data_IF_524525436608
#
_entry.id   IF_524525436608
#
_cell.length_a   1.000
_cell.length_b   1.000
_cell.length_c   1.000
_cell.angle_alpha   90.00
_cell.angle_beta   90.00
_cell.angle_gamma   90.00
#
_symmetry.space_group_name_H-M   'P 1'
#
loop_
_entity.id
_entity.type
_entity.pdbx_description
1 polymer ?
#
# COMPACT_ATOMS: atom_id res chain seq x y z
N UNK A 1 23.53 22.20 16.21
CA UNK A 1 24.63 22.62 14.40
C UNK A 1 24.03 23.47 13.63
N UNK A 2 25.16 24.62 13.11
CA UNK A 2 24.61 25.61 12.07
C UNK A 2 24.72 24.61 10.65
N UNK A 3 23.51 24.90 9.82
CA UNK A 3 23.97 24.81 8.39
C UNK A 3 25.38 25.12 8.02
N UNK A 4 26.47 25.87 8.08
CA UNK A 4 27.88 26.26 8.13
C UNK A 4 28.44 24.94 8.86
N UNK A 5 28.31 24.65 10.10
CA UNK A 5 29.34 23.69 10.70
C UNK A 5 28.76 22.30 9.97
N UNK A 6 27.59 22.06 9.57
CA UNK A 6 27.32 20.86 9.13
C UNK A 6 28.15 20.71 7.50
N UNK A 7 27.98 21.44 6.79
CA UNK A 7 28.50 22.03 5.28
C UNK A 7 30.20 21.14 5.49
N UNK A 8 30.89 22.15 6.55
CA UNK A 8 32.00 22.24 6.85
C UNK A 8 32.56 20.79 7.07
N UNK A 9 31.90 19.88 7.93
CA UNK A 9 32.02 18.31 7.97
C UNK A 9 31.59 17.47 7.08
N UNK A 10 30.68 17.57 5.79
CA UNK A 10 30.32 17.32 4.92
C UNK A 10 31.59 16.23 3.79
N UNK A 11 31.74 15.28 3.96
CA UNK A 11 32.34 14.04 3.00
C UNK A 11 31.80 13.61 1.85
N UNK A 12 32.55 13.20 0.67
CA UNK A 12 31.73 12.61 -0.56
C UNK A 12 31.30 11.66 0.06
N UNK A 13 30.27 10.48 -0.20
CA UNK A 13 29.68 9.81 -0.02
C UNK A 13 28.10 9.94 0.81
N UNK A 14 28.56 11.68 1.60
CA UNK A 14 27.33 11.71 2.65
C UNK A 14 25.92 11.86 2.10
N UNK A 15 24.51 11.95 2.76
CA UNK A 15 23.55 11.52 2.21
C UNK A 15 23.14 12.61 2.87
N UNK A 16 22.57 13.97 2.08
CA UNK A 16 22.42 15.04 2.44
C UNK A 16 20.79 15.36 2.15
N UNK A 17 19.59 15.89 3.11
CA UNK A 17 18.40 16.77 2.89
C UNK A 17 18.16 18.07 2.84
N UNK A 18 18.29 18.66 1.57
CA UNK A 18 18.60 20.23 1.94
C UNK A 18 17.44 20.49 1.24
N UNK A 19 16.83 22.38 1.72
CA UNK A 19 15.94 22.97 1.46
C UNK A 19 16.63 24.20 0.52
N UNK A 20 16.09 24.29 -0.31
CA UNK A 20 17.03 25.39 -1.46
C UNK A 20 15.89 26.99 -1.42
N UNK A 21 15.63 27.72 -0.99
CA UNK A 21 14.65 28.79 -1.08
C UNK A 21 13.51 27.72 -0.48
N UNK A 22 12.84 28.30 -0.17
CA UNK A 22 11.22 28.04 0.49
C UNK A 22 10.31 27.48 -0.92
N UNK A 23 11.29 26.78 -1.72
CA UNK A 23 10.59 26.67 -2.87
C UNK A 23 10.90 24.76 -3.46
N UNK A 24 11.97 24.16 -2.69
CA UNK A 24 12.27 22.74 -3.43
C UNK A 24 13.55 22.21 -2.23
N UNK A 25 12.86 20.74 -2.09
CA UNK A 25 13.55 20.36 -1.22
C UNK A 25 14.79 18.99 -1.93
N UNK A 26 15.56 18.76 -1.60
CA UNK A 26 16.57 17.90 -2.63
C UNK A 26 17.12 17.15 -1.36
N UNK A 27 17.00 15.65 -1.72
CA UNK A 27 18.01 14.68 -1.05
C UNK A 27 18.90 14.12 -1.74
N UNK A 28 20.19 13.84 -1.83
CA UNK A 28 21.07 13.41 -2.46
C UNK A 28 22.36 12.97 -1.68
N UNK A 29 23.17 12.50 -2.87
CA UNK A 29 24.21 12.12 -2.32
C UNK A 29 25.25 12.90 -2.52
N UNK A 30 26.47 13.27 -1.47
CA UNK A 30 27.55 14.28 -1.69
C UNK A 30 28.42 13.75 -2.81
N UNK A 31 28.64 14.06 -4.02
CA UNK A 31 29.67 13.67 -4.93
C UNK A 31 30.85 14.93 -4.87
N UNK A 32 31.29 15.96 -4.37
CA UNK A 32 31.70 16.46 -4.52
C UNK A 32 31.77 17.93 -3.63
N UNK A 33 32.99 18.40 -2.43
CA UNK A 33 32.58 19.80 -1.81
C UNK A 33 33.77 20.48 -1.76
N UNK A 34 33.90 21.44 -2.17
CA UNK A 34 34.91 22.58 -2.62
C UNK A 34 34.55 23.93 -1.67
N UNK A 35 35.33 24.32 -1.19
CA UNK A 35 35.56 25.15 -0.46
C UNK A 35 36.15 26.52 -1.57
N UNK A 36 35.76 27.81 -1.66
CA UNK A 36 35.55 28.66 -2.72
C UNK A 36 35.93 30.08 -2.23
N UNK A 37 37.28 30.68 -2.23
CA UNK A 37 37.72 32.20 -1.78
C UNK A 37 38.10 33.13 -3.01
N UNK A 38 37.09 33.48 -3.60
CA UNK A 38 37.34 34.73 -4.38
C UNK A 38 37.00 35.96 -4.39
N UNK A 39 38.15 36.67 -5.02
CA UNK A 39 39.30 37.43 -4.66
C UNK A 39 38.04 38.95 -4.82
N UNK A 40 37.77 39.34 -3.35
CA UNK A 40 36.64 40.47 -3.15
C UNK A 40 35.16 40.30 -3.30
N UNK A 41 35.31 38.51 -2.47
CA UNK A 41 33.74 38.49 -2.51
C UNK A 41 33.78 36.84 -1.29
N UNK A 42 32.38 36.92 -0.32
CA UNK A 42 32.79 36.06 1.03
C UNK A 42 32.96 34.81 0.25
N UNK A 43 33.79 34.31 0.89
CA UNK A 43 33.86 32.78 0.94
C UNK A 43 32.77 31.70 1.02
N UNK A 44 32.58 30.80 -0.17
CA UNK A 44 31.43 30.05 0.07
C UNK A 44 32.00 28.37 0.21
N UNK A 45 31.15 27.46 0.08
CA UNK A 45 31.03 26.94 -0.03
C UNK A 45 30.14 26.09 -1.27
N UNK A 46 30.65 25.43 -2.70
CA UNK A 46 30.17 24.36 -3.66
C UNK A 46 29.87 23.20 -3.30
N UNK A 47 28.90 22.74 -3.21
CA UNK A 47 28.21 21.47 -3.10
C UNK A 47 27.83 20.41 -4.37
N UNK A 48 28.63 19.57 -4.48
CA UNK A 48 27.77 18.71 -5.66
C UNK A 48 26.90 17.36 -5.46
N UNK A 49 25.66 17.28 -5.68
CA UNK A 49 24.69 16.19 -4.98
C UNK A 49 24.44 15.94 -6.46
N UNK A 50 24.61 13.70 -6.43
CA UNK A 50 23.83 13.30 -7.28
C UNK A 50 22.38 13.14 -6.62
N UNK A 51 21.31 13.56 -7.67
CA UNK A 51 20.08 12.64 -7.37
C UNK A 51 19.53 12.16 -8.39
N UNK A 52 18.91 10.96 -8.48
CA UNK A 52 18.35 10.25 -9.58
C UNK A 52 19.65 9.97 -10.83
N UNK A 53 20.74 10.27 -10.29
CA UNK A 53 21.92 9.79 -11.69
C UNK A 53 22.29 11.07 -12.38
N UNK A 54 21.54 12.35 -11.78
CA UNK A 54 21.63 14.10 -12.23
C UNK A 54 22.46 14.47 -11.33
N UNK A 55 23.36 15.38 -11.87
CA UNK A 55 24.50 16.22 -10.59
C UNK A 55 23.49 18.00 -10.46
N UNK A 56 23.40 18.16 -9.28
CA UNK A 56 23.01 18.79 -9.10
C UNK A 56 23.98 20.19 -7.79
N UNK A 57 24.32 21.41 -8.59
CA UNK A 57 25.14 22.07 -7.52
C UNK A 57 24.54 22.88 -6.82
N UNK A 58 24.74 22.77 -5.66
CA UNK A 58 24.47 24.10 -4.68
C UNK A 58 25.27 25.16 -4.15
N UNK A 59 25.23 26.31 -3.88
CA UNK A 59 26.15 27.34 -3.05
C UNK A 59 25.48 27.76 -1.89
N UNK A 60 26.62 28.09 -1.19
CA UNK A 60 26.15 27.91 0.35
C UNK A 60 25.60 29.74 0.31
N UNK A 61 26.08 30.25 -0.19
CA UNK A 61 25.31 31.71 -0.62
C UNK A 61 23.86 31.90 -0.41
N UNK A 62 23.48 30.89 -0.67
CA UNK A 62 22.16 30.84 -1.00
C UNK A 62 21.18 30.39 -0.26
N UNK A 63 19.84 30.53 -0.09
CA UNK A 63 18.58 30.31 1.16
C UNK A 63 19.14 28.80 1.52
N UNK A 64 20.18 28.07 2.13
CA UNK A 64 20.19 27.18 2.17
C UNK A 64 19.98 26.09 3.63
N UNK A 65 19.10 24.96 3.86
CA UNK A 65 18.95 24.44 5.08
C UNK A 65 18.74 23.21 4.73
N UNK A 66 19.73 22.26 6.18
CA UNK A 66 19.84 21.07 5.87
C UNK A 66 19.07 20.54 7.00
N UNK A 67 18.38 20.20 6.59
CA UNK A 67 17.30 18.96 7.53
C UNK A 67 17.94 17.50 8.09
N UNK A 68 18.62 16.99 7.40
CA UNK A 68 19.20 15.67 7.43
C UNK A 68 20.57 15.61 7.42
N UNK A 69 21.20 15.35 7.55
CA UNK A 69 22.77 14.49 7.49
C UNK A 69 23.15 13.22 7.78
N UNK A 70 23.25 12.23 6.85
CA UNK A 70 24.18 11.17 7.41
C UNK A 70 25.34 10.87 6.56
N UNK A 71 26.08 10.40 7.79
CA UNK A 71 27.60 10.46 7.71
C UNK A 71 28.01 9.30 6.79
N UNK A 72 28.72 9.66 6.04
CA UNK A 72 29.36 8.33 4.74
C UNK A 72 30.12 7.19 6.05
N UNK A 73 30.04 6.05 6.46
CA UNK A 73 30.43 5.19 6.86
C UNK A 73 31.09 4.40 5.76
N UNK A 74 32.42 4.31 5.85
CA UNK A 74 33.51 3.77 4.61
C UNK A 74 33.27 2.45 3.93
N UNK A 75 33.71 2.10 2.73
CA UNK A 75 33.25 1.01 2.00
C UNK A 75 31.67 1.14 1.36
N UNK A 76 32.07 1.93 0.59
CA UNK A 76 30.80 1.97 -0.19
C UNK A 76 29.15 1.42 0.00
N UNK A 77 28.85 1.70 0.73
CA UNK A 77 27.08 1.49 1.71
C UNK A 77 26.60 2.95 1.38
N UNK A 78 25.86 3.00 0.06
CA UNK A 78 25.14 4.01 -0.65
C UNK A 78 24.38 3.61 0.52
N UNK A 79 23.49 4.77 0.64
CA UNK A 79 21.84 4.60 1.43
C UNK A 79 20.93 4.05 1.04
N UNK A 80 21.10 3.69 -0.63
CA UNK A 80 20.62 2.49 -2.20
C UNK A 80 20.81 1.63 -1.59
N UNK A 81 22.23 0.99 -1.26
CA UNK A 81 22.64 -0.29 -0.93
C UNK A 81 21.94 -0.46 0.57
N UNK A 82 21.88 0.15 1.86
CA UNK A 82 20.99 -0.19 3.03
C UNK A 82 19.76 -0.10 2.55
N UNK A 83 18.61 0.68 1.93
CA UNK A 83 17.65 0.83 1.63
C UNK A 83 17.28 -0.67 1.01
N UNK A 84 17.85 -1.09 -0.01
CA UNK A 84 17.99 -2.76 -0.52
C UNK A 84 18.26 -3.72 0.39
N UNK A 85 19.40 -4.29 1.07
CA UNK A 85 19.86 -4.52 2.13
C UNK A 85 18.88 -5.18 2.82
N UNK A 86 18.00 -3.71 3.16
CA UNK A 86 16.52 -3.89 4.25
C UNK A 86 15.96 -4.63 3.37
N UNK A 87 15.48 -4.13 2.07
CA UNK A 87 14.21 -4.36 1.46
C UNK A 87 14.61 -6.14 1.43
N UNK A 88 15.79 -6.14 0.82
CA UNK A 88 16.24 -8.05 0.29
C UNK A 88 16.41 -8.78 1.64
N UNK A 89 16.42 -8.23 2.92
CA UNK A 89 15.94 -9.04 4.09
C UNK A 89 14.50 -9.44 4.85
N UNK A 90 13.80 -8.50 4.38
CA UNK A 90 12.29 -8.22 4.40
C UNK A 90 11.50 -9.40 3.68
N UNK A 91 12.18 -9.58 2.09
CA UNK A 91 11.95 -10.11 0.86
C UNK A 91 12.03 -11.63 1.63
N UNK A 92 13.42 -11.92 2.03
CA UNK A 92 13.85 -12.86 2.39
C UNK A 92 13.02 -13.72 3.80
N UNK A 93 12.90 -12.75 4.88
CA UNK A 93 12.18 -13.40 6.35
C UNK A 93 10.79 -13.65 6.19
N UNK A 94 10.26 -13.07 5.24
CA UNK A 94 8.66 -13.35 4.69
C UNK A 94 8.28 -14.24 3.45
N UNK A 95 9.45 -14.13 3.19
CA UNK A 95 9.62 -15.00 1.75
C UNK A 95 8.62 -14.61 0.46
N UNK A 96 9.01 -13.67 0.62
CA UNK A 96 8.24 -12.80 -1.01
C UNK A 96 8.79 -12.56 -2.06
N UNK A 97 8.62 -12.79 -3.33
CA UNK A 97 9.16 -12.72 -4.37
C UNK A 97 8.78 -11.42 -5.12
N UNK A 98 10.10 -10.36 -5.08
CA UNK A 98 9.85 -9.14 -5.93
C UNK A 98 9.25 -8.66 -7.00
N UNK A 99 9.09 -9.89 -7.60
CA UNK A 99 7.97 -9.58 -9.35
C UNK A 99 6.79 -9.46 -8.53
N UNK A 100 6.38 -10.06 -7.75
CA UNK A 100 4.94 -10.68 -7.02
C UNK A 100 4.48 -9.52 -6.11
N UNK A 101 5.53 -8.38 -5.22
CA UNK A 101 5.66 -8.39 -4.33
C UNK A 101 3.85 -7.88 -3.63
N UNK A 102 3.62 -7.11 -4.46
CA UNK A 102 2.24 -6.01 -4.18
C UNK A 102 1.14 -7.07 -4.17
N UNK A 103 1.13 -8.20 -4.99
CA UNK A 103 -0.06 -8.85 -5.14
C UNK A 103 0.27 -9.70 -3.62
N UNK A 104 1.16 -10.25 -3.35
CA UNK A 104 1.94 -11.10 -1.73
C UNK A 104 1.49 -10.70 -1.00
N UNK A 105 1.65 -8.86 -0.40
CA UNK A 105 1.40 -7.77 0.47
C UNK A 105 -0.25 -8.09 0.87
N UNK A 106 -0.68 -7.86 -0.47
CA UNK A 106 -2.31 -7.76 -0.74
C UNK A 106 -2.86 -9.21 -0.04
N UNK A 107 -2.56 -10.14 -0.71
CA UNK A 107 -3.19 -11.54 -0.35
C UNK A 107 -3.15 -11.65 1.16
N UNK A 108 -1.08 -11.75 1.81
CA UNK A 108 -1.35 -12.35 3.12
C UNK A 108 -1.05 -10.76 3.75
N UNK A 109 -2.07 -10.01 3.96
CA UNK A 109 -1.50 -8.91 4.54
C UNK A 109 -2.91 -8.91 6.23
N UNK A 110 -3.80 -10.33 6.11
CA UNK A 110 -4.27 -10.51 7.51
C UNK A 110 -3.76 -11.23 8.01
N UNK A 111 -2.77 -11.90 7.53
CA UNK A 111 -1.10 -12.91 8.06
C UNK A 111 -0.53 -12.47 9.41
N UNK A 112 -0.15 -11.34 9.24
CA UNK A 112 0.72 -10.62 9.56
C UNK A 112 0.32 -9.42 10.68
N UNK A 113 0.64 -9.05 11.90
CA UNK A 113 0.34 -8.59 12.90
C UNK A 113 0.57 -7.15 12.82
N UNK A 114 0.13 -6.30 13.41
CA UNK A 114 0.77 -5.00 13.09
C UNK A 114 2.19 -4.38 13.21
N UNK A 115 3.34 -5.03 13.74
CA UNK A 115 4.59 -4.70 13.87
C UNK A 115 5.18 -5.13 12.93
N UNK A 116 5.00 -6.71 12.12
CA UNK A 116 5.31 -7.39 10.72
C UNK A 116 4.66 -5.98 9.71
N UNK A 117 3.71 -5.24 9.88
CA UNK A 117 2.96 -4.77 8.36
C UNK A 117 3.60 -3.13 8.52
N UNK A 118 3.90 -3.29 9.58
CA UNK A 118 4.43 -1.77 9.77
C UNK A 118 6.10 -2.16 8.90
N UNK A 119 6.74 -3.12 9.70
CA UNK A 119 8.12 -3.50 9.13
C UNK A 119 8.15 -3.51 7.78
N UNK A 120 7.17 -4.20 7.30
CA UNK A 120 7.18 -4.39 5.24
C UNK A 120 6.49 -3.29 4.81
N UNK A 121 5.49 -2.34 5.62
CA UNK A 121 5.35 -0.82 4.58
C UNK A 121 6.80 0.28 4.71
N UNK A 122 7.54 -0.12 5.86
CA UNK A 122 8.80 1.09 5.44
C UNK A 122 9.64 0.42 4.74
N UNK A 123 9.93 -1.14 4.67
CA UNK A 123 10.84 -1.62 3.53
C UNK A 123 10.29 -0.82 2.58
N UNK A 124 9.22 -1.16 2.06
CA UNK A 124 8.49 -1.07 0.21
C UNK A 124 8.77 0.11 0.58
N UNK A 125 8.01 1.37 1.54
CA UNK A 125 8.12 2.81 0.97
C UNK A 125 9.56 3.25 0.45
N UNK A 126 10.64 2.47 0.90
CA UNK A 126 11.88 3.30 0.61
C UNK A 126 12.40 2.48 -0.89
N UNK A 127 12.14 1.96 -1.74
CA UNK A 127 12.04 1.10 -2.99
C UNK A 127 10.76 1.39 -3.93
N UNK A 128 9.37 1.80 -3.13
CA UNK A 128 8.27 1.68 -4.55
C UNK A 128 8.14 3.19 -4.90
N UNK A 129 8.33 2.86 -6.73
CA UNK A 129 8.10 3.69 -8.04
C UNK A 129 7.07 4.50 -7.67
N UNK A 130 6.71 5.52 -8.25
CA UNK A 130 5.28 6.40 -8.37
C UNK A 130 4.28 5.31 -9.40
N UNK A 131 5.14 4.10 -10.09
CA UNK A 131 4.64 3.78 -10.93
C UNK A 131 3.53 2.37 -9.95
N UNK A 132 5.04 2.09 -9.24
CA UNK A 132 3.98 0.70 -8.28
C UNK A 132 3.02 1.04 -7.24
N UNK A 133 3.45 2.77 -7.07
CA UNK A 133 1.96 3.36 -6.29
C UNK A 133 0.29 3.06 -6.93
N UNK A 134 0.90 3.22 -8.52
CA UNK A 134 -0.48 3.16 -8.98
C UNK A 134 -0.95 1.96 -9.37
N UNK A 135 -0.02 0.98 -9.70
CA UNK A 135 -0.51 -0.41 -10.06
C UNK A 135 -1.41 -0.53 -8.40
N UNK A 136 -0.77 -0.72 -7.04
CA UNK A 136 -1.40 -1.29 -6.02
C UNK A 136 -2.76 -0.60 -5.79
N UNK A 137 -2.79 1.40 -6.40
CA UNK A 137 -3.76 2.06 -6.67
C UNK A 137 -5.36 1.20 -7.52
N UNK A 138 -4.54 0.80 -8.54
CA UNK A 138 -5.19 -0.13 -9.59
C UNK A 138 -5.54 -1.53 -8.87
N UNK A 139 -5.28 -2.29 -8.44
CA UNK A 139 -5.50 -3.55 -7.76
C UNK A 139 -6.35 -3.59 -6.52
N UNK A 140 -6.37 -2.63 -5.49
CA UNK A 140 -7.44 -2.03 -4.86
C UNK A 140 -8.45 -1.40 -5.39
N UNK A 141 -8.57 -0.96 -6.20
CA UNK A 141 -9.80 -0.54 -7.05
C UNK A 141 -10.44 -1.46 -7.77
N UNK A 142 -9.51 -2.76 -8.50
CA UNK A 142 -10.04 -3.66 -8.77
C UNK A 142 -10.96 -4.46 -7.83
N UNK A 143 -10.09 -4.90 -6.73
CA UNK A 143 -10.87 -5.79 -6.02
C UNK A 143 -12.07 -5.23 -4.95
N UNK A 144 -12.15 -3.91 -5.27
CA UNK A 144 -12.89 -3.30 -4.27
C UNK A 144 -14.46 -3.41 -5.34
N UNK A 145 -14.05 -3.00 -7.23
CA UNK A 145 -15.17 -3.70 -7.67
C UNK A 145 -15.68 -5.10 -7.95
N UNK A 146 -15.16 -5.66 -7.59
CA UNK A 146 -15.17 -7.38 -7.18
C UNK A 146 -16.14 -7.71 -6.15
N UNK A 147 -15.59 -6.78 -4.95
CA UNK A 147 -16.28 -7.16 -3.89
C UNK A 147 -18.17 -7.18 -4.43
N UNK A 148 -17.75 -5.62 -5.02
CA UNK A 148 -19.09 -4.58 -5.46
C UNK A 148 -20.00 -5.58 -5.68
N UNK A 149 -19.73 -6.39 -6.67
CA UNK A 149 -19.98 -6.81 -7.79
C UNK A 149 -20.90 -8.14 -6.75
N UNK A 150 -19.59 -8.92 -6.29
CA UNK A 150 -20.44 -10.42 -5.36
C UNK A 150 -21.18 -9.68 -4.41
N UNK A 151 -21.12 -8.72 -3.95
CA UNK A 151 -22.31 -8.43 -3.33
C UNK A 151 -23.64 -7.72 -3.51
N UNK A 152 -23.85 -7.34 -4.36
CA UNK A 152 -24.81 -7.66 -5.43
C UNK A 152 -25.67 -8.66 -6.18
N UNK A 153 -24.61 -9.30 -5.81
CA UNK A 153 -25.15 -11.13 -6.61
C UNK A 153 -25.89 -11.54 -5.38
N UNK A 154 -24.84 -11.76 -4.32
CA UNK A 154 -25.62 -12.34 -3.36
C UNK A 154 -26.90 -11.87 -2.82
N UNK A 155 -27.15 -10.15 -2.92
CA UNK A 155 -28.41 -9.87 -2.30
C UNK A 155 -29.18 -10.16 -3.52
N UNK A 156 -29.23 -10.59 -4.59
CA UNK A 156 -30.25 -10.81 -5.73
C UNK A 156 -30.70 -11.85 -5.50
N UNK A 157 -29.65 -13.08 -4.96
CA UNK A 157 -30.04 -14.83 -4.38
C UNK A 157 -30.70 -14.31 -3.02
N UNK A 158 -30.25 -13.72 -2.30
CA UNK A 158 -31.25 -13.50 -0.74
C UNK A 158 -32.58 -13.22 -1.62
N UNK A 159 -32.75 -12.03 -2.05
CA UNK A 159 -34.41 -11.59 -2.81
C UNK A 159 -34.82 -12.72 -3.03
N UNK A 160 -34.81 -13.38 -3.85
CA UNK A 160 -34.91 -14.66 -4.53
C UNK A 160 -35.48 -15.58 -3.29
N UNK A 161 -34.43 -16.13 -2.56
CA UNK A 161 -34.79 -16.75 -1.55
C UNK A 161 -36.19 -16.88 -0.39
N UNK A 162 -36.10 -15.13 -0.25
CA UNK A 162 -37.41 -14.59 0.73
C UNK A 162 -38.24 -14.77 -0.54
N UNK A 163 -38.46 -14.16 -1.50
CA UNK A 163 -39.75 -14.64 -2.59
C UNK A 163 -40.44 -15.96 -2.50
N UNK A 164 -39.56 -16.91 -2.63
CA UNK A 164 -39.86 -18.50 -2.59
C UNK A 164 -39.97 -18.68 -1.47
N UNK A 165 -40.06 -18.30 -0.31
CA UNK A 165 -40.28 -18.55 0.98
C UNK A 165 -41.72 -17.68 1.56
N UNK A 166 -41.57 -16.63 1.13
CA UNK A 166 -43.22 -16.16 1.22
C UNK A 166 -43.98 -17.06 0.17
N UNK A 167 -43.69 -17.21 -0.83
CA UNK A 167 -44.47 -18.30 -1.88
C UNK A 167 -45.17 -19.68 -0.51
N UNK A 168 -43.86 -20.27 -0.51
CA UNK A 168 -44.16 -21.29 0.46
C UNK A 168 -45.10 -21.22 1.86
N UNK A 169 -44.84 -19.99 2.32
CA UNK A 169 -45.83 -19.56 3.33
C UNK A 169 -46.90 -19.15 2.61
N UNK A 170 -47.21 -18.71 1.61
CA UNK A 170 -48.96 -18.29 1.20
C UNK A 170 -49.38 -20.17 1.06
N UNK A 171 -48.91 -20.75 0.18
CA UNK A 171 -49.33 -22.23 -0.14
C UNK A 171 -49.57 -22.76 1.33
N UNK A 172 -48.65 -23.03 2.28
CA UNK A 172 -49.11 -23.42 3.49
C UNK A 172 -50.03 -23.31 3.88
N UNK A 173 -50.53 -21.62 3.99
CA UNK A 173 -52.06 -21.14 4.67
C UNK A 173 -53.12 -21.38 3.89
N UNK A 174 -53.20 -21.44 2.23
CA UNK A 174 -53.93 -21.73 1.83
C UNK A 174 -54.22 -22.87 2.07
N UNK A 175 -53.15 -24.57 2.24
CA UNK A 175 -53.25 -25.53 2.55
C UNK A 175 -53.99 -25.50 3.59
N UNK A 176 -53.95 -25.35 5.02
CA UNK A 176 -54.40 -24.93 5.98
C UNK A 176 -55.58 -24.97 6.00
N UNK A 177 -56.32 -23.83 5.43
CA UNK A 177 -57.49 -23.42 5.37
C UNK A 177 -58.40 -24.24 4.33
N UNK A 178 -57.53 -25.17 3.98
CA UNK A 178 -58.73 -25.73 2.82
C UNK A 178 -58.81 -27.27 3.65
N UNK A 179 -58.12 -27.69 4.35
CA UNK A 179 -58.17 -28.97 5.32
C UNK A 179 -59.14 -28.80 6.16
N UNK A 180 -59.58 -27.65 6.68
CA UNK A 180 -60.31 -27.01 7.61
C UNK A 180 -61.25 -27.05 6.77
N UNK A 181 -61.54 -26.85 5.47
CA UNK A 181 -62.80 -26.79 4.80
C UNK A 181 -63.71 -27.97 4.46
N UNK A 182 -62.33 -29.22 4.36
CA UNK A 182 -62.89 -30.63 3.79
C UNK A 182 -62.24 -31.67 4.83
N UNK A 183 -62.87 -31.79 6.02
CA UNK A 183 -62.12 -32.76 7.25
C UNK A 183 -62.22 -33.93 6.79
N UNK A 184 -61.37 -35.08 6.78
CA UNK A 184 -61.51 -36.34 6.97
C UNK A 184 -60.77 -37.09 6.19
N UNK A 185 -59.79 -36.21 5.34
CA UNK A 185 -59.15 -36.54 3.99
C UNK A 185 -57.48 -36.35 4.36
N UNK A 186 -57.11 -36.93 5.32
CA UNK A 186 -55.60 -36.28 5.71
C UNK A 186 -54.89 -37.04 4.25
N UNK A 187 -55.22 -38.67 4.10
CA UNK A 187 -54.39 -39.33 3.39
C UNK A 187 -53.73 -38.62 1.41
N UNK A 188 -55.25 -37.96 1.46
CA UNK A 188 -55.26 -36.82 0.22
C UNK A 188 -54.23 -35.72 0.15
N UNK A 189 -54.15 -35.15 1.46
CA UNK A 189 -53.48 -33.73 1.46
C UNK A 189 -51.84 -34.19 1.49
N UNK A 190 -51.67 -34.99 2.08
CA UNK A 190 -50.79 -35.24 2.43
C UNK A 190 -49.51 -35.31 0.97
N UNK A 191 -50.76 -36.65 0.22
CA UNK A 191 -49.90 -36.55 -0.95
C UNK A 191 -50.15 -36.08 -1.85
N UNK A 192 -50.87 -34.75 -1.72
CA UNK A 192 -50.69 -33.13 -2.79
C UNK A 192 -49.59 -32.53 -2.06
N UNK A 193 -49.44 -32.55 -0.76
CA UNK A 193 -48.06 -32.15 -0.13
C UNK A 193 -46.94 -32.78 -1.05
N UNK A 194 -46.73 -33.36 -0.92
CA UNK A 194 -45.81 -34.77 -0.99
C UNK A 194 -45.16 -34.41 -2.79
N UNK A 195 -46.21 -34.33 -3.88
CA UNK A 195 -46.69 -34.15 -5.33
C UNK A 195 -45.84 -33.06 -5.29
N UNK A 196 -46.45 -31.68 -4.79
CA UNK A 196 -45.93 -30.54 -4.71
C UNK A 196 -44.87 -29.68 -4.35
N UNK A 197 -44.01 -30.00 -3.47
CA UNK A 197 -42.58 -29.26 -2.59
C UNK A 197 -41.78 -30.96 -2.94
N UNK A 198 -41.96 -32.27 -3.67
CA UNK A 198 -40.74 -32.66 -4.20
C UNK A 198 -39.79 -33.10 -2.82
N UNK A 199 -40.50 -33.10 -1.49
CA UNK A 199 -39.75 -34.16 -0.32
C UNK A 199 -39.64 -35.38 -0.89
N UNK A 200 -38.53 -36.11 -1.22
CA UNK A 200 -38.37 -36.96 -1.11
C UNK A 200 -37.54 -37.73 0.12
#
# INVERSE_FOLDING_TARGET
>A
MTTEEIIGKLRRGDVIYVYVGNRYAINGIVEGICYVEPLGEDSFYAIQLNFNGQTVNLDSRDDIEILNWTEHEGEEYTFHSQIQDNFEKVLEKYHMDINNLLSEIVERWNEWNDEEKEEICDAVKNVIETQDLKDILDLVQLKNDTINQLSEEAKKLTDKLIAELEKGKEFLERYEAFKKFIPGLESVYDFLLYKVWGYR
#
